data_IF_715379447633
#
_entry.id   IF_715379447633
#
_cell.length_a   1.000
_cell.length_b   1.000
_cell.length_c   1.000
_cell.angle_alpha   90.00
_cell.angle_beta   90.00
_cell.angle_gamma   90.00
#
_symmetry.space_group_name_H-M   'P 1'
#
loop_
_entity.id
_entity.type
_entity.pdbx_description
1 polymer ?
#
# COMPACT_ATOMS: atom_id res chain seq x y z
N UNK A 1 -23.17 -10.47 -4.72
CA UNK A 1 -21.71 -8.93 -5.66
C UNK A 1 -22.87 -9.55 -7.20
N UNK A 2 -23.65 -9.14 -7.60
CA UNK A 2 -24.20 -9.12 -8.99
C UNK A 2 -23.29 -8.78 -10.09
N UNK A 3 -23.08 -9.44 -10.97
CA UNK A 3 -22.08 -8.86 -12.12
C UNK A 3 -23.28 -8.96 -13.19
N UNK A 4 -23.51 -7.24 -13.32
CA UNK A 4 -24.36 -7.00 -14.50
C UNK A 4 -23.56 -6.75 -16.07
N UNK A 5 -23.79 -7.72 -16.52
CA UNK A 5 -22.64 -7.38 -18.56
C UNK A 5 -23.23 -6.58 -18.54
N UNK A 6 -23.19 -5.54 -19.33
CA UNK A 6 -24.47 -4.88 -20.68
C UNK A 6 -22.83 -4.16 -20.96
N UNK A 7 -22.59 -5.27 -22.24
CA UNK A 7 -21.37 -4.63 -23.41
C UNK A 7 -20.26 -5.16 -22.55
N UNK A 8 -19.05 -4.28 -23.60
CA UNK A 8 -17.61 -4.56 -23.11
C UNK A 8 -17.54 -3.93 -21.76
N UNK A 9 -18.07 -3.09 -21.01
CA UNK A 9 -17.42 -2.33 -20.13
C UNK A 9 -18.20 -3.10 -18.50
N UNK A 10 -17.23 -3.08 -17.76
CA UNK A 10 -17.40 -3.78 -16.39
C UNK A 10 -18.25 -2.61 -15.87
N UNK A 11 -19.93 -2.84 -15.35
CA UNK A 11 -20.38 -1.85 -14.19
C UNK A 11 -19.91 -3.00 -13.01
N UNK A 12 -19.02 -2.41 -12.09
CA UNK A 12 -18.98 -2.85 -11.04
C UNK A 12 -19.41 -1.98 -9.79
N UNK A 13 -20.41 -2.83 -8.76
CA UNK A 13 -20.54 -2.42 -7.56
C UNK A 13 -19.74 -1.97 -7.12
N UNK A 14 -19.88 -0.47 -6.61
CA UNK A 14 -18.56 0.29 -5.33
C UNK A 14 -19.02 -0.44 -4.07
N UNK A 15 -17.86 -0.79 -3.27
CA UNK A 15 -17.92 -1.22 -2.55
C UNK A 15 -17.44 -0.44 -1.31
N UNK A 16 -17.50 -0.60 0.25
CA UNK A 16 -17.65 0.74 0.85
C UNK A 16 -15.82 1.04 1.49
N UNK A 17 -15.25 -0.43 1.31
CA UNK A 17 -13.62 -0.22 1.40
C UNK A 17 -12.51 -0.79 0.25
N UNK A 18 -12.02 0.51 -0.09
CA UNK A 18 -11.41 0.48 -1.07
C UNK A 18 -10.38 -0.26 -1.31
N UNK A 19 -9.68 -0.83 -0.45
CA UNK A 19 -8.62 -1.78 -0.40
C UNK A 19 -9.13 -3.53 -0.66
N UNK A 20 -10.41 -3.28 -0.21
CA UNK A 20 -11.46 -4.57 -0.63
C UNK A 20 -11.87 -4.82 -1.81
N UNK A 21 -12.34 -3.57 -2.47
CA UNK A 21 -12.45 -3.35 -4.21
C UNK A 21 -11.19 -3.63 -4.28
N UNK A 22 -10.33 -3.09 -4.46
CA UNK A 22 -9.20 -3.13 -5.55
C UNK A 22 -8.89 -4.99 -5.58
N UNK A 23 -8.86 -5.63 -4.44
CA UNK A 23 -8.65 -7.04 -4.12
C UNK A 23 -9.61 -7.29 -5.17
N UNK A 24 -11.20 -7.39 -4.69
CA UNK A 24 -12.07 -7.68 -5.73
C UNK A 24 -11.75 -7.51 -7.55
N UNK A 25 -11.47 -6.24 -7.66
CA UNK A 25 -11.14 -6.26 -9.39
C UNK A 25 -10.05 -6.95 -9.70
N UNK A 26 -8.97 -7.19 -8.48
CA UNK A 26 -7.96 -8.27 -9.19
C UNK A 26 -7.78 -9.25 -9.16
N UNK A 27 -9.35 -9.60 -8.23
CA UNK A 27 -9.28 -11.49 -8.30
C UNK A 27 -10.34 -11.35 -9.61
N UNK A 28 -10.76 -10.65 -9.71
CA UNK A 28 -11.66 -10.62 -11.55
C UNK A 28 -10.74 -10.28 -12.09
N UNK A 29 -9.98 -9.82 -12.85
CA UNK A 29 -8.90 -9.68 -13.54
C UNK A 29 -7.83 -11.22 -13.65
N UNK A 30 -7.87 -11.54 -12.49
CA UNK A 30 -6.96 -12.75 -12.64
C UNK A 30 -5.29 -12.78 -12.22
N UNK A 31 -5.90 -11.35 -11.46
CA UNK A 31 -4.24 -10.94 -11.10
C UNK A 31 -3.93 -11.10 -9.26
N UNK A 32 -2.98 -12.20 -9.55
CA UNK A 32 -2.98 -12.61 -8.06
C UNK A 32 -2.06 -11.40 -7.72
N UNK A 33 -2.91 -10.66 -6.50
CA UNK A 33 -1.44 -9.73 -5.62
C UNK A 33 -0.44 -10.44 -4.73
N UNK A 34 1.03 -9.87 -4.53
CA UNK A 34 1.59 -10.40 -3.87
C UNK A 34 2.22 -9.45 -2.97
N UNK A 35 2.33 -9.85 -1.51
CA UNK A 35 2.64 -9.17 -0.76
C UNK A 35 4.23 -8.68 -0.73
N UNK A 36 4.14 -7.78 -0.61
CA UNK A 36 5.92 -6.43 -0.49
C UNK A 36 6.25 -6.84 0.59
N UNK A 37 7.22 -7.97 1.22
CA UNK A 37 8.06 -7.28 2.15
C UNK A 37 8.28 -6.27 3.01
N UNK A 38 8.73 -5.45 1.95
CA UNK A 38 9.28 -3.47 2.14
C UNK A 38 7.86 -2.88 2.49
N UNK A 39 6.42 -3.33 2.27
CA UNK A 39 5.45 -2.66 2.89
C UNK A 39 5.71 -3.17 4.42
N UNK A 40 5.88 -2.27 5.08
CA UNK A 40 5.86 -2.80 6.79
C UNK A 40 4.45 -2.31 7.33
N UNK A 41 4.18 -3.36 8.51
CA UNK A 41 3.17 -2.67 9.32
C UNK A 41 3.83 -2.22 10.14
N UNK A 42 3.49 -0.78 10.93
CA UNK A 42 3.34 -0.77 12.65
C UNK A 42 4.59 -0.75 13.56
N UNK A 43 4.81 -0.24 14.79
CA UNK A 43 5.55 0.76 15.89
C UNK A 43 6.69 -0.43 15.50
N UNK A 44 7.73 -0.86 14.78
CA UNK A 44 9.00 -0.73 15.03
C UNK A 44 9.68 0.71 14.83
N UNK A 45 10.77 0.71 15.28
CA UNK A 45 12.04 1.27 14.30
C UNK A 45 12.67 1.03 13.31
N UNK A 46 12.27 1.86 12.04
CA UNK A 46 12.74 1.98 10.73
C UNK A 46 14.04 2.56 10.69
N UNK A 47 15.73 1.78 10.69
CA UNK A 47 16.40 2.78 10.48
C UNK A 47 16.54 3.63 8.79
N UNK A 48 17.59 5.01 8.95
CA UNK A 48 17.06 5.76 8.03
C UNK A 48 17.77 4.96 7.07
N UNK A 49 19.15 4.27 6.77
CA UNK A 49 19.58 3.19 5.96
C UNK A 49 18.43 1.98 5.48
N UNK A 50 17.64 1.95 5.75
CA UNK A 50 16.61 0.88 5.44
C UNK A 50 15.70 1.37 4.37
N UNK A 51 15.30 2.54 4.61
CA UNK A 51 14.95 3.67 3.60
C UNK A 51 15.52 3.93 2.58
N UNK A 52 16.76 4.55 2.43
CA UNK A 52 17.83 4.43 1.36
C UNK A 52 17.97 3.70 0.32
N UNK A 53 18.36 2.28 1.06
CA UNK A 53 18.41 0.97 0.26
C UNK A 53 17.43 0.40 -0.11
N UNK A 54 16.02 1.03 -0.22
CA UNK A 54 14.99 0.47 -0.57
C UNK A 54 14.17 -1.00 -0.05
N UNK A 55 15.17 -1.13 1.47
CA UNK A 55 14.25 -2.09 2.38
C UNK A 55 13.13 -2.18 2.54
N UNK A 56 12.40 -0.72 2.95
CA UNK A 56 11.60 -0.30 3.20
C UNK A 56 11.03 0.68 2.15
N UNK A 57 9.79 0.49 1.63
CA UNK A 57 8.97 1.02 0.89
C UNK A 57 8.14 1.66 1.45
N UNK A 58 7.05 1.57 2.24
CA UNK A 58 6.20 2.21 3.59
C UNK A 58 6.19 1.52 4.64
N UNK A 59 5.93 2.38 5.42
CA UNK A 59 5.19 1.72 6.96
C UNK A 59 4.20 2.63 7.25
N UNK A 60 3.51 1.41 7.30
CA UNK A 60 1.67 2.01 7.98
C UNK A 60 1.29 2.53 9.35
N UNK A 61 0.64 3.14 9.79
CA UNK A 61 0.82 3.78 11.57
C UNK A 61 1.92 4.46 11.34
N UNK A 62 2.43 5.04 10.84
CA UNK A 62 3.47 5.91 11.20
C UNK A 62 2.87 7.25 12.32
N UNK A 63 3.51 7.59 13.09
CA UNK A 63 2.84 8.77 13.86
C UNK A 63 3.57 10.06 13.30
N UNK A 64 2.68 11.04 13.17
CA UNK A 64 3.24 12.17 12.32
C UNK A 64 4.83 13.03 13.36
N UNK A 65 5.00 12.66 14.64
CA UNK A 65 5.81 13.30 15.02
C UNK A 65 6.87 12.76 14.66
N UNK A 66 7.08 11.32 15.00
CA UNK A 66 7.92 10.36 13.82
C UNK A 66 8.23 10.49 12.34
N UNK A 67 7.20 11.42 11.66
CA UNK A 67 7.70 11.36 10.36
C UNK A 67 8.16 12.92 10.46
N UNK A 68 8.22 14.06 11.34
CA UNK A 68 9.44 15.12 11.59
C UNK A 68 10.53 14.73 11.16
N UNK A 69 10.66 13.76 12.14
CA UNK A 69 11.88 13.51 13.08
C UNK A 69 13.06 12.75 11.84
N UNK A 70 12.30 11.34 11.89
CA UNK A 70 13.33 10.51 10.72
C UNK A 70 13.22 10.95 9.53
N UNK A 71 12.49 11.84 8.74
CA UNK A 71 12.15 12.09 7.10
C UNK A 71 13.90 12.77 6.80
N UNK A 72 13.89 13.83 7.83
CA UNK A 72 15.16 14.51 7.60
C UNK A 72 16.89 13.50 7.67
N UNK A 73 16.48 12.33 8.49
CA UNK A 73 17.08 11.63 8.70
C UNK A 73 17.71 10.79 7.37
N UNK A 74 16.85 10.52 6.92
CA UNK A 74 16.97 9.35 5.44
C UNK A 74 17.18 10.76 4.73
N UNK A 75 17.44 11.85 4.18
CA UNK A 75 18.16 12.57 3.43
C UNK A 75 19.25 13.62 3.67
N UNK A 76 19.35 13.34 5.49
CA UNK A 76 21.04 14.24 5.15
C UNK A 76 22.32 13.17 5.21
N UNK A 77 23.03 13.98 3.99
CA UNK A 77 23.87 13.74 3.38
C UNK A 77 23.46 13.11 1.84
N UNK A 78 22.73 13.27 1.29
CA UNK A 78 22.74 14.30 -0.11
C UNK A 78 23.42 15.53 -0.39
#
# INVERSE_FOLDING_TARGET
MQLVRVGYQLYFQLYSFDDIYAGIIAYLLRIPPKHNEAFVFWSRFVDPEEWRSGKVLAAHGYPHNRLLEEYPMVHAGE
#
